data_IF_095226112944
#
_entry.id   IF_095226112944
#
_cell.length_a   1.000
_cell.length_b   1.000
_cell.length_c   1.000
_cell.angle_alpha   90.00
_cell.angle_beta   90.00
_cell.angle_gamma   90.00
#
_symmetry.space_group_name_H-M   'P 1'
#
loop_
_entity.id
_entity.type
_entity.pdbx_description
1 polymer ?
#
# COMPACT_ATOMS: atom_id res chain seq x y z
N UNK A 1 17.60 2.94 15.38
CA UNK A 1 15.85 2.47 15.53
C UNK A 1 15.57 3.60 16.51
N UNK A 2 14.48 4.81 16.26
CA UNK A 2 13.94 5.98 17.22
C UNK A 2 12.67 5.44 17.40
N UNK A 3 12.73 5.01 18.98
CA UNK A 3 11.67 4.30 19.71
C UNK A 3 10.75 2.98 19.15
N UNK A 4 11.78 2.17 18.85
CA UNK A 4 11.10 1.02 17.84
C UNK A 4 10.01 1.10 17.11
N UNK A 5 9.84 2.09 16.84
CA UNK A 5 9.16 2.35 15.07
C UNK A 5 10.07 2.22 14.26
N UNK A 6 8.98 1.20 13.03
CA UNK A 6 9.68 0.99 11.65
C UNK A 6 9.05 2.31 10.88
N UNK A 7 10.14 2.75 9.90
CA UNK A 7 9.73 3.88 9.23
C UNK A 7 9.59 3.74 7.91
N UNK A 8 9.10 3.98 6.38
CA UNK A 8 9.13 3.78 5.77
C UNK A 8 9.73 5.51 5.06
N UNK A 9 10.67 5.66 4.55
CA UNK A 9 11.34 6.91 3.76
C UNK A 9 11.59 6.52 2.52
N UNK A 10 10.08 7.62 1.83
CA UNK A 10 10.75 7.56 0.43
C UNK A 10 11.21 9.47 -0.27
N UNK A 11 11.47 9.38 -1.18
CA UNK A 11 12.08 10.50 -1.65
C UNK A 11 10.87 11.28 -2.27
N UNK A 12 10.12 12.20 -2.72
CA UNK A 12 9.00 12.49 -3.25
C UNK A 12 10.10 13.05 -4.85
N UNK A 13 10.02 12.43 -6.34
CA UNK A 13 10.30 12.92 -7.27
C UNK A 13 10.46 14.27 -7.38
N UNK A 14 9.61 14.94 -7.85
CA UNK A 14 9.26 16.39 -8.00
C UNK A 14 9.85 17.55 -7.13
N UNK A 15 10.01 17.29 -5.65
CA UNK A 15 10.24 18.27 -4.88
C UNK A 15 11.77 17.95 -4.22
N UNK A 16 11.85 16.56 -3.92
CA UNK A 16 12.81 15.96 -2.99
C UNK A 16 13.07 15.94 -1.71
N UNK A 17 11.51 16.45 -1.43
CA UNK A 17 11.23 16.45 -0.14
C UNK A 17 11.16 14.87 0.39
N UNK A 18 11.63 14.46 1.62
CA UNK A 18 11.29 13.44 2.23
C UNK A 18 10.10 13.14 2.69
N UNK A 19 9.78 11.86 2.76
CA UNK A 19 7.87 11.53 2.89
C UNK A 19 8.57 10.43 3.68
N UNK A 20 8.18 10.54 5.34
CA UNK A 20 8.18 9.23 6.10
C UNK A 20 6.76 9.14 6.60
N UNK A 21 6.57 7.85 6.64
CA UNK A 21 5.13 6.94 6.79
C UNK A 21 5.67 5.93 7.92
N UNK A 22 5.09 5.28 8.90
CA UNK A 22 5.25 4.43 10.12
C UNK A 22 4.99 3.40 9.42
N UNK A 23 5.49 2.54 9.49
CA UNK A 23 5.47 1.05 9.42
C UNK A 23 4.57 0.48 10.60
N UNK A 24 3.07 0.64 10.51
CA UNK A 24 1.94 -0.05 11.34
C UNK A 24 2.39 -1.76 10.88
N UNK A 25 1.64 -2.21 11.79
CA UNK A 25 2.24 -3.95 12.29
C UNK A 25 0.82 -4.85 11.09
N UNK A 26 0.54 -4.50 10.33
CA UNK A 26 -0.24 -4.73 9.49
C UNK A 26 0.83 -5.35 8.35
N UNK A 27 0.94 -3.70 7.86
CA UNK A 27 2.11 -4.14 6.92
C UNK A 27 3.24 -4.45 6.56
N UNK A 28 4.09 -4.98 8.57
CA UNK A 28 5.39 -5.44 8.29
C UNK A 28 4.69 -7.21 8.71
N UNK A 29 3.63 -7.71 8.93
CA UNK A 29 3.20 -8.95 8.75
C UNK A 29 2.68 -9.41 7.18
N UNK A 30 2.70 -8.23 6.29
CA UNK A 30 2.61 -8.88 4.79
C UNK A 30 4.31 -8.78 4.41
N UNK A 31 4.96 -7.88 4.86
CA UNK A 31 6.15 -7.92 4.56
C UNK A 31 7.19 -9.15 4.63
N UNK A 32 6.95 -9.50 5.73
CA UNK A 32 7.56 -10.96 6.28
C UNK A 32 6.92 -12.14 5.80
N UNK A 33 5.72 -11.96 5.33
CA UNK A 33 4.91 -13.34 4.65
C UNK A 33 5.63 -12.84 2.85
N UNK A 34 5.79 -11.95 2.76
CA UNK A 34 6.61 -12.01 1.08
C UNK A 34 8.13 -12.07 1.07
N UNK A 35 8.75 -11.64 2.03
CA UNK A 35 10.01 -10.91 2.31
C UNK A 35 10.87 -12.36 1.87
N UNK A 36 10.68 -13.57 1.31
CA UNK A 36 11.42 -14.65 0.64
C UNK A 36 10.82 -14.76 -0.54
N UNK A 37 10.15 -14.08 -1.48
CA UNK A 37 9.78 -13.72 -2.90
C UNK A 37 9.88 -12.60 -3.45
N UNK A 38 10.94 -12.27 -3.24
CA UNK A 38 11.46 -11.18 -3.76
C UNK A 38 10.99 -10.66 -5.42
N UNK A 39 10.27 -9.69 -5.76
CA UNK A 39 10.19 -9.20 -6.74
C UNK A 39 11.58 -8.90 -7.47
N UNK A 40 11.97 -8.55 -8.73
CA UNK A 40 13.04 -7.94 -9.42
C UNK A 40 13.36 -7.07 -8.61
N UNK A 41 14.65 -6.82 -8.55
CA UNK A 41 15.03 -5.54 -8.46
C UNK A 41 15.08 -4.88 -6.95
N UNK A 42 15.25 -5.95 -5.91
CA UNK A 42 15.08 -5.32 -5.14
C UNK A 42 13.59 -5.02 -4.04
N UNK A 43 12.68 -5.13 -5.15
CA UNK A 43 11.37 -4.98 -5.03
C UNK A 43 10.86 -5.83 -4.34
N UNK A 44 9.42 -5.75 -3.00
CA UNK A 44 8.94 -6.86 -2.65
C UNK A 44 7.88 -7.07 -3.16
N UNK A 45 7.09 -6.18 -4.06
CA UNK A 45 5.59 -6.61 -4.97
C UNK A 45 5.82 -6.19 -6.35
N UNK A 46 5.12 -7.07 -7.69
CA UNK A 46 5.61 -6.18 -8.60
C UNK A 46 4.63 -5.02 -8.65
N UNK A 47 4.89 -3.69 -9.57
CA UNK A 47 4.52 -2.69 -9.65
C UNK A 47 3.41 -2.71 -10.58
N UNK A 48 2.34 -2.99 -10.27
CA UNK A 48 1.09 -2.54 -11.39
C UNK A 48 1.10 -1.69 -11.91
N UNK A 49 0.79 -1.15 -13.09
CA UNK A 49 -0.25 0.27 -13.76
C UNK A 49 -1.51 0.52 -13.00
N UNK A 50 -1.53 1.96 -12.46
CA UNK A 50 -2.65 2.21 -11.94
C UNK A 50 -3.99 1.91 -12.73
N UNK A 51 -3.81 1.74 -13.82
CA UNK A 51 -5.09 1.42 -14.67
C UNK A 51 -5.31 -0.34 -14.14
N UNK A 52 -4.01 -0.98 -14.19
CA UNK A 52 -4.40 -2.75 -13.91
C UNK A 52 -5.07 -2.76 -12.18
N UNK A 53 -4.19 -2.05 -11.54
CA UNK A 53 -4.94 -2.12 -10.39
C UNK A 53 -6.25 -1.69 -9.71
N UNK A 54 -6.64 -0.40 -10.54
CA UNK A 54 -7.97 0.07 -10.28
C UNK A 54 -8.93 -1.27 -10.81
N UNK A 55 -8.34 -1.97 -11.85
CA UNK A 55 -9.38 -3.49 -12.52
C UNK A 55 -9.31 -4.25 -11.58
N UNK A 56 -8.07 -4.57 -10.60
CA UNK A 56 -8.16 -5.62 -10.11
C UNK A 56 -9.19 -5.26 -8.30
N UNK A 57 -9.10 -3.76 -8.11
CA UNK A 57 -9.84 -3.75 -7.04
C UNK A 57 -11.47 -3.26 -7.14
N UNK A 58 -11.84 -3.32 -8.92
CA UNK A 58 -13.37 -3.13 -8.91
C UNK A 58 -13.65 -5.04 -8.71
N UNK A 59 -12.76 -5.66 -9.17
CA UNK A 59 -13.22 -7.46 -9.29
C UNK A 59 -13.20 -7.67 -7.77
N UNK A 60 -12.70 -7.84 -7.01
CA UNK A 60 -12.22 -7.51 -5.46
C UNK A 60 -13.56 -6.49 -5.05
N UNK A 61 -14.36 -5.83 -5.48
CA UNK A 61 -15.08 -5.29 -4.88
C UNK A 61 -16.97 -6.06 -5.09
N UNK A 62 -16.68 -6.46 -6.91
CA UNK A 62 -17.94 -7.11 -7.29
C UNK A 62 -18.23 -8.66 -6.47
N UNK A 63 -17.03 -9.27 -5.88
CA UNK A 63 -16.72 -10.57 -5.01
C UNK A 63 -17.54 -10.14 -3.85
N UNK A 64 -17.10 -9.29 -3.14
CA UNK A 64 -16.89 -8.56 -1.85
C UNK A 64 -18.47 -8.02 -1.55
N UNK A 65 -19.15 -7.76 -2.76
CA UNK A 65 -20.29 -6.84 -2.58
C UNK A 65 -20.10 -5.23 -2.38
N UNK A 66 -19.27 -5.00 -2.65
CA UNK A 66 -19.31 -3.48 -2.11
C UNK A 66 -19.14 -2.79 -3.20
N UNK A 67 -20.61 -1.81 -2.89
CA UNK A 67 -21.56 -0.77 -4.22
C UNK A 67 -20.95 0.40 -4.26
N UNK A 68 -19.44 0.87 -3.42
CA UNK A 68 -18.54 1.69 -3.33
C UNK A 68 -17.57 1.39 -5.03
N UNK A 69 -17.67 2.34 -5.56
CA UNK A 69 -16.36 2.49 -6.92
C UNK A 69 -14.85 2.36 -6.13
N UNK A 70 -14.32 1.44 -5.52
CA UNK A 70 -12.81 1.33 -5.25
C UNK A 70 -11.88 1.71 -6.01
N UNK A 71 -11.23 2.54 -6.41
CA UNK A 71 -10.13 3.15 -6.41
C UNK A 71 -8.80 3.54 -5.93
N UNK A 72 -7.55 3.63 -6.76
CA UNK A 72 -6.47 3.72 -5.74
C UNK A 72 -6.68 5.30 -4.79
N UNK A 73 -7.19 6.27 -5.48
CA UNK A 73 -7.55 7.70 -4.84
C UNK A 73 -8.03 7.26 -3.97
N UNK A 74 -9.14 6.49 -4.00
CA UNK A 74 -10.59 6.73 -2.48
C UNK A 74 -9.56 5.76 -1.08
N UNK A 75 -8.62 4.88 -1.55
CA UNK A 75 -8.07 4.18 -0.90
C UNK A 75 -7.10 5.39 -0.12
N UNK A 76 -6.61 6.52 -0.65
CA UNK A 76 -5.39 6.90 -0.31
C UNK A 76 -6.27 8.57 0.61
N UNK A 77 -7.43 9.10 0.04
CA UNK A 77 -7.99 9.95 0.27
C UNK A 77 -9.05 8.93 1.97
N UNK A 78 -9.62 8.12 1.75
CA UNK A 78 -10.39 8.20 3.19
C UNK A 78 -9.33 7.38 4.16
N UNK A 79 -9.06 8.08 5.46
CA UNK A 79 -9.19 7.24 6.64
C UNK A 79 -9.93 5.98 6.79
N UNK A 80 -9.57 5.38 6.53
CA UNK A 80 -9.87 3.43 6.63
C UNK A 80 -9.73 3.16 7.57
N UNK A 81 -9.29 3.84 8.74
CA UNK A 81 -9.78 3.86 10.47
C UNK A 81 -10.60 3.87 10.76
N UNK A 82 -11.88 4.13 10.55
CA UNK A 82 -13.22 3.12 10.88
C UNK A 82 -13.68 2.46 10.50
N UNK A 83 -13.93 0.96 10.63
CA UNK A 83 -14.29 -0.11 10.21
C UNK A 83 -14.90 -0.07 11.80
N UNK A 84 -15.64 -0.10 13.06
CA UNK A 84 -16.42 -0.50 13.83
C UNK A 84 -16.79 -1.86 13.59
#
# INVERSE_FOLDING_TARGET
>A
TMNDKQWIVTNRQKTKVPSNVLLLDVPKQIISKYNHETYREGKLFPILSNQKMNSYLKEIADICNIRKNLTFHTARHREFINIK
#
